data_IF_805535958439
#
_entry.id   IF_805535958439
#
_cell.length_a   1.000
_cell.length_b   1.000
_cell.length_c   1.000
_cell.angle_alpha   90.00
_cell.angle_beta   90.00
_cell.angle_gamma   90.00
#
_symmetry.space_group_name_H-M   'P 1'
#
loop_
_entity.id
_entity.type
_entity.pdbx_description
1 polymer ?
#
# COMPACT_ATOMS: atom_id res chain seq x y z
N UNK A 1 -60.76 4.16 -18.55
CA UNK A 1 -59.45 4.63 -17.84
C UNK A 1 -60.23 3.94 -16.13
N UNK A 2 -59.05 3.10 -15.76
CA UNK A 2 -58.05 3.39 -14.48
C UNK A 2 -57.35 3.75 -14.10
N UNK A 3 -56.79 4.86 -13.18
CA UNK A 3 -55.70 5.37 -13.08
C UNK A 3 -54.87 4.23 -11.68
N UNK A 4 -53.71 3.61 -11.58
CA UNK A 4 -53.12 3.37 -10.38
C UNK A 4 -52.07 4.39 -10.37
N UNK A 5 -52.30 4.96 -9.01
CA UNK A 5 -51.14 5.78 -8.01
C UNK A 5 -50.12 4.96 -7.86
N UNK A 6 -48.75 4.97 -7.97
CA UNK A 6 -47.89 4.23 -7.55
C UNK A 6 -47.15 5.37 -6.71
N UNK A 7 -46.79 4.96 -5.19
CA UNK A 7 -46.15 5.81 -4.11
C UNK A 7 -44.71 5.47 -4.63
N UNK A 8 -43.80 6.39 -4.80
CA UNK A 8 -42.33 6.44 -5.29
C UNK A 8 -41.66 6.65 -4.05
N UNK A 9 -40.73 5.40 -3.30
CA UNK A 9 -40.11 5.50 -2.11
C UNK A 9 -38.55 6.37 -2.36
N UNK A 10 -38.32 7.26 -1.81
CA UNK A 10 -36.86 7.70 -1.99
C UNK A 10 -36.19 7.14 -1.59
N UNK A 11 -35.18 6.42 -2.35
CA UNK A 11 -33.74 6.02 -1.62
C UNK A 11 -33.01 6.84 -0.92
N UNK A 12 -33.26 6.35 0.29
CA UNK A 12 -32.10 6.93 1.50
C UNK A 12 -30.54 7.09 0.74
N UNK A 13 -30.15 8.39 0.56
CA UNK A 13 -28.73 8.49 0.14
C UNK A 13 -27.89 8.17 1.38
N UNK A 14 -27.45 7.39 1.70
CA UNK A 14 -26.18 7.32 2.39
C UNK A 14 -24.75 8.32 2.14
N UNK A 15 -24.37 9.23 2.64
CA UNK A 15 -23.48 10.12 1.79
C UNK A 15 -22.00 9.77 3.29
N UNK A 16 -21.38 9.16 1.93
CA UNK A 16 -20.08 8.81 2.61
C UNK A 16 -19.40 9.33 2.39
N UNK A 17 -18.37 9.53 3.41
CA UNK A 17 -17.34 10.27 3.75
C UNK A 17 -15.88 9.64 3.88
N UNK A 18 -14.81 10.56 3.11
CA UNK A 18 -13.46 9.89 3.10
C UNK A 18 -13.19 10.53 4.11
N UNK A 19 -12.01 10.39 5.07
CA UNK A 19 -11.32 10.69 5.97
C UNK A 19 -9.40 9.94 5.80
N UNK A 20 -8.84 11.05 5.68
CA UNK A 20 -7.67 10.50 5.82
C UNK A 20 -6.92 10.58 7.32
N UNK A 21 -6.47 9.17 7.84
CA UNK A 21 -5.88 8.96 9.00
C UNK A 21 -4.72 9.70 9.60
N UNK A 22 -4.31 9.39 11.11
CA UNK A 22 -2.97 10.00 11.84
C UNK A 22 -1.99 8.90 10.56
N UNK A 23 -2.66 7.63 10.05
CA UNK A 23 -1.92 6.47 9.84
C UNK A 23 -1.43 6.71 8.14
N UNK A 24 -1.95 8.07 7.77
CA UNK A 24 -1.89 8.10 6.23
C UNK A 24 -2.83 7.60 5.42
N UNK A 25 -3.73 6.39 5.69
CA UNK A 25 -4.82 5.68 5.05
C UNK A 25 -5.76 6.45 4.67
N UNK A 26 -6.57 6.65 3.48
CA UNK A 26 -8.14 7.04 3.38
C UNK A 26 -9.00 6.40 4.27
N UNK A 27 -9.52 6.51 5.29
CA UNK A 27 -10.94 6.15 5.79
C UNK A 27 -12.16 6.28 5.07
N UNK A 28 -12.84 5.42 4.67
CA UNK A 28 -14.30 5.73 4.19
C UNK A 28 -14.93 5.22 5.70
N UNK A 29 -15.97 6.28 5.98
CA UNK A 29 -16.98 6.01 6.96
C UNK A 29 -18.58 6.15 5.86
N UNK A 30 -19.60 5.36 6.56
CA UNK A 30 -20.84 5.74 6.17
C UNK A 30 -21.56 6.61 7.12
N UNK A 31 -22.23 7.14 7.16
CA UNK A 31 -23.00 8.08 7.72
C UNK A 31 -24.62 6.81 8.67
N UNK A 32 -24.11 5.10 8.54
CA UNK A 32 -25.27 5.19 9.19
C UNK A 32 -25.04 3.59 10.40
N UNK A 33 -24.28 4.30 10.94
CA UNK A 33 -23.66 3.33 12.16
C UNK A 33 -24.30 4.18 13.44
N UNK A 34 -25.10 4.08 14.16
CA UNK A 34 -25.77 4.35 15.60
C UNK A 34 -24.40 3.27 16.33
N UNK A 35 -23.86 4.65 17.05
CA UNK A 35 -22.61 3.96 18.35
C UNK A 35 -23.82 3.00 19.17
N UNK A 36 -23.74 1.75 19.31
CA UNK A 36 -23.69 0.30 19.99
C UNK A 36 -22.97 1.10 21.99
N UNK A 37 -23.86 1.76 22.30
CA UNK A 37 -24.01 2.46 23.69
C UNK A 37 -23.81 0.93 24.87
N UNK A 38 -21.86 0.51 24.79
CA UNK A 38 -21.97 -0.29 26.22
C UNK A 38 -21.78 0.61 27.03
N UNK A 39 -23.14 0.14 27.93
CA UNK A 39 -23.19 0.44 29.54
C UNK A 39 -22.15 0.10 30.00
N UNK A 40 -21.70 1.16 31.05
CA UNK A 40 -21.13 0.80 32.28
C UNK A 40 -22.17 0.43 33.46
N UNK A 41 -21.32 -0.94 34.12
CA UNK A 41 -22.27 -1.08 35.41
C UNK A 41 -21.86 -0.46 36.70
N UNK A 42 -22.86 0.03 37.16
CA UNK A 42 -23.36 0.55 38.66
C UNK A 42 -21.91 0.76 39.34
N UNK A 43 -21.75 2.05 40.22
CA UNK A 43 -21.35 2.36 41.57
C UNK A 43 -21.53 3.61 41.68
N UNK A 44 -22.54 4.30 42.44
CA UNK A 44 -23.09 4.80 43.80
C UNK A 44 -22.44 6.60 43.66
N UNK A 45 -23.55 7.47 43.89
CA UNK A 45 -23.28 8.25 44.78
C UNK A 45 -21.78 9.48 44.61
N UNK A 46 -21.97 10.83 44.77
CA UNK A 46 -21.78 12.11 44.89
C UNK A 46 -21.90 13.51 44.13
N UNK A 47 -22.44 14.11 44.82
CA UNK A 47 -23.12 15.84 44.54
C UNK A 47 -22.28 16.29 43.95
N UNK A 48 -22.87 17.15 42.91
CA UNK A 48 -22.30 19.21 43.11
C UNK A 48 -21.30 19.14 41.27
N UNK A 49 -21.39 19.84 40.36
CA UNK A 49 -20.72 20.05 40.00
C UNK A 49 -20.34 20.44 38.86
N UNK A 50 -21.28 21.71 37.93
CA UNK A 50 -21.15 22.08 36.41
C UNK A 50 -20.00 22.81 35.95
N UNK A 51 -19.52 21.87 35.07
CA UNK A 51 -18.88 22.41 33.70
C UNK A 51 -18.78 21.83 32.60
N UNK A 52 -19.56 22.53 32.18
CA UNK A 52 -19.70 22.32 30.49
C UNK A 52 -18.77 21.93 29.92
N UNK A 53 -17.64 20.91 29.56
CA UNK A 53 -16.68 20.81 28.22
C UNK A 53 -16.79 20.14 27.57
N UNK A 54 -17.44 20.40 26.20
CA UNK A 54 -17.82 19.35 24.94
C UNK A 54 -16.62 18.66 24.22
N UNK A 55 -16.30 17.70 25.18
CA UNK A 55 -15.45 16.79 24.34
C UNK A 55 -15.77 16.13 23.46
N UNK A 56 -14.80 16.54 22.33
CA UNK A 56 -14.82 16.06 21.00
C UNK A 56 -13.79 15.02 20.86
N UNK A 57 -14.56 13.81 21.15
CA UNK A 57 -14.16 12.43 21.20
C UNK A 57 -13.28 12.23 19.76
N UNK A 58 -12.13 12.67 19.50
CA UNK A 58 -11.91 11.89 18.02
C UNK A 58 -10.79 10.66 18.57
N UNK A 59 -11.42 9.76 18.40
CA UNK A 59 -10.81 8.75 18.46
C UNK A 59 -10.27 8.08 17.51
N UNK A 60 -9.84 8.10 16.53
CA UNK A 60 -9.68 7.69 14.75
C UNK A 60 -9.55 6.57 15.49
N UNK A 61 -10.74 4.97 15.36
CA UNK A 61 -10.05 4.01 15.20
C UNK A 61 -9.33 3.77 14.38
N UNK A 62 -8.58 3.13 14.21
CA UNK A 62 -7.68 1.80 12.82
C UNK A 62 -8.34 1.06 12.20
N UNK A 63 -8.27 1.06 10.56
CA UNK A 63 -9.48 0.70 9.75
C UNK A 63 -9.68 -0.77 9.87
N UNK A 64 -10.73 -1.13 10.09
CA UNK A 64 -10.74 -2.70 10.42
C UNK A 64 -10.40 -3.74 9.00
N UNK A 65 -9.84 -4.61 9.10
CA UNK A 65 -9.60 -5.56 7.97
C UNK A 65 -10.78 -5.51 7.44
N UNK A 66 -11.24 -5.13 5.99
CA UNK A 66 -11.68 -5.44 4.64
C UNK A 66 -13.00 -7.48 5.17
N UNK A 67 -14.02 -7.63 5.55
CA UNK A 67 -14.05 -8.77 5.39
C UNK A 67 -13.68 -9.68 4.16
N UNK A 68 -13.37 -10.51 4.15
CA UNK A 68 -13.26 -11.35 2.95
C UNK A 68 -14.77 -11.75 2.49
N UNK A 69 -14.75 -11.74 0.87
CA UNK A 69 -15.93 -12.29 0.20
C UNK A 69 -16.26 -13.46 0.19
N UNK A 70 -18.02 -13.60 -0.01
CA UNK A 70 -18.53 -14.66 0.59
C UNK A 70 -17.68 -15.73 -0.50
N UNK A 71 -17.42 -17.16 -0.27
CA UNK A 71 -16.53 -18.19 -1.26
C UNK A 71 -15.71 -17.79 -1.20
N UNK A 72 -14.80 -17.17 -0.55
CA UNK A 72 -12.81 -16.75 -1.03
C UNK A 72 -12.72 -17.72 -0.25
N UNK A 73 -11.86 -18.88 -0.73
CA UNK A 73 -10.37 -19.67 0.02
C UNK A 73 -9.46 -19.37 -0.89
N UNK A 74 -8.54 -19.85 0.30
CA UNK A 74 -7.07 -19.66 0.19
C UNK A 74 -6.62 -20.35 -1.26
N UNK A 75 -6.73 -21.59 -1.40
CA UNK A 75 -6.98 -22.25 -2.81
C UNK A 75 -7.16 -21.36 -4.13
N UNK A 76 -8.54 -20.86 -3.68
CA UNK A 76 -9.13 -19.89 -4.77
C UNK A 76 -8.10 -18.85 -5.50
N UNK A 77 -7.70 -18.04 -4.03
CA UNK A 77 -6.63 -17.32 -4.22
C UNK A 77 -5.26 -17.61 -4.96
N UNK A 78 -4.67 -18.61 -4.53
CA UNK A 78 -3.85 -19.25 -4.75
C UNK A 78 -3.49 -19.53 -6.37
N UNK A 79 -4.40 -20.15 -6.91
CA UNK A 79 -4.82 -20.33 -8.26
C UNK A 79 -5.43 -19.45 -9.38
N UNK A 80 -6.14 -18.49 -8.87
CA UNK A 80 -5.78 -17.04 -9.25
C UNK A 80 -4.56 -16.28 -9.35
N UNK A 81 -4.00 -16.27 -8.44
CA UNK A 81 -2.74 -15.47 -8.54
C UNK A 81 -1.65 -16.02 -9.63
N UNK A 82 -1.58 -17.67 -9.57
CA UNK A 82 -1.24 -18.34 -10.61
C UNK A 82 -1.38 -17.56 -11.89
N UNK A 83 -2.51 -17.52 -12.59
CA UNK A 83 -3.25 -17.15 -13.94
C UNK A 83 -2.53 -15.90 -13.81
N UNK A 84 -2.74 -14.86 -13.06
CA UNK A 84 -1.92 -13.60 -12.76
C UNK A 84 -0.35 -13.57 -13.20
N UNK A 85 -0.16 -14.28 -12.30
CA UNK A 85 1.51 -14.02 -12.55
C UNK A 85 1.76 -14.61 -13.80
N UNK A 86 1.16 -15.08 -14.45
CA UNK A 86 1.98 -15.97 -15.81
C UNK A 86 1.08 -14.77 -17.01
N UNK A 87 0.31 -14.28 -16.50
CA UNK A 87 -0.10 -13.26 -17.25
C UNK A 87 0.85 -11.81 -17.33
N UNK A 88 1.31 -11.72 -16.24
CA UNK A 88 2.07 -10.52 -16.02
C UNK A 88 3.57 -10.97 -16.27
N UNK A 89 4.24 -11.67 -16.39
CA UNK A 89 5.67 -12.37 -17.15
C UNK A 89 5.47 -12.44 -18.26
N UNK A 90 3.92 -12.49 -19.02
CA UNK A 90 4.39 -12.09 -20.47
C UNK A 90 4.31 -10.85 -20.83
N UNK A 91 4.35 -9.57 -19.86
CA UNK A 91 4.54 -7.88 -19.85
C UNK A 91 5.62 -7.75 -20.98
N UNK A 92 5.75 -6.59 -21.65
CA UNK A 92 6.66 -5.98 -21.71
C UNK A 92 7.09 -5.10 -20.85
N UNK A 93 6.50 -4.66 -19.30
CA UNK A 93 6.64 -4.22 -18.37
C UNK A 93 7.16 -4.58 -17.16
N UNK A 94 7.19 -6.06 -16.98
CA UNK A 94 7.59 -6.91 -16.37
C UNK A 94 9.16 -7.13 -17.05
N UNK A 95 9.35 -7.17 -18.41
CA UNK A 95 10.69 -7.36 -18.84
C UNK A 95 11.17 -6.55 -18.62
N UNK A 96 10.88 -5.18 -18.53
CA UNK A 96 11.43 -3.82 -18.63
C UNK A 96 11.91 -3.84 -16.95
N UNK A 97 11.09 -3.98 -15.88
CA UNK A 97 11.20 -3.68 -14.48
C UNK A 97 12.79 -4.51 -14.35
N UNK A 98 12.21 -6.41 -14.50
CA UNK A 98 14.09 -6.82 -14.62
C UNK A 98 15.11 -6.47 -15.58
N UNK A 99 14.61 -5.88 -16.68
CA UNK A 99 16.15 -5.53 -17.59
C UNK A 99 16.58 -4.05 -16.55
N UNK A 100 16.27 -3.21 -16.13
CA UNK A 100 16.45 -2.53 -15.10
C UNK A 100 17.25 -2.53 -14.12
N UNK A 101 16.49 -3.19 -13.30
CA UNK A 101 17.06 -3.88 -11.72
C UNK A 101 18.77 -4.38 -12.57
N UNK A 102 19.06 -5.18 -13.51
CA UNK A 102 19.52 -5.80 -14.08
C UNK A 102 20.95 -5.05 -14.56
N UNK A 103 20.71 -4.08 -15.30
CA UNK A 103 21.78 -3.14 -16.10
C UNK A 103 21.62 -2.32 -15.78
N UNK A 104 20.88 -1.27 -14.51
CA UNK A 104 21.11 -0.02 -14.31
C UNK A 104 21.18 0.19 -12.98
N UNK A 105 20.99 -1.04 -11.96
CA UNK A 105 20.40 -0.85 -10.71
C UNK A 105 21.85 -1.51 -9.84
N UNK A 106 21.21 -2.57 -9.88
CA UNK A 106 22.40 -3.52 -9.22
C UNK A 106 23.36 -3.91 -9.66
N UNK A 107 23.85 -3.79 -10.64
CA UNK A 107 25.10 -4.42 -11.37
C UNK A 107 26.02 -3.09 -11.38
N UNK A 108 25.66 -1.73 -11.79
CA UNK A 108 26.04 -0.54 -12.14
C UNK A 108 26.64 0.14 -10.93
N UNK A 109 28.19 0.01 -10.20
CA UNK A 109 27.99 -0.09 -9.16
C UNK A 109 29.67 -0.11 -8.62
N UNK A 110 30.45 -0.87 -9.08
CA UNK A 110 31.58 -1.72 -8.33
C UNK A 110 31.47 -2.27 -7.18
N UNK A 111 30.40 -1.73 -6.09
CA UNK A 111 30.07 -2.44 -4.92
C UNK A 111 29.40 -2.91 -4.75
N UNK A 112 28.67 -3.96 -4.43
CA UNK A 112 28.14 -5.22 -3.75
C UNK A 112 26.99 -4.31 -3.44
N UNK A 113 25.95 -4.45 -4.03
CA UNK A 113 24.76 -3.49 -3.36
C UNK A 113 24.22 -4.93 -2.63
N UNK A 114 23.44 -4.52 -1.48
CA UNK A 114 22.74 -5.24 -0.79
C UNK A 114 21.62 -4.99 -0.46
N UNK A 115 20.69 -5.55 -1.22
CA UNK A 115 18.84 -5.24 -0.55
C UNK A 115 18.60 -6.58 0.52
N UNK A 116 18.65 -6.04 1.78
CA UNK A 116 18.18 -6.70 2.89
C UNK A 116 16.72 -6.59 2.90
N UNK A 117 16.14 -5.63 2.84
CA UNK A 117 14.53 -6.15 2.74
C UNK A 117 13.67 -5.56 1.84
N UNK A 118 12.79 -5.90 1.88
CA UNK A 118 11.61 -5.73 0.19
C UNK A 118 10.15 -4.84 0.88
N UNK A 119 9.43 -4.01 0.72
CA UNK A 119 8.35 -3.58 1.45
C UNK A 119 7.00 -3.44 0.13
N UNK A 120 6.17 -3.87 0.29
CA UNK A 120 5.14 -4.19 -0.08
C UNK A 120 3.74 -2.98 0.24
N UNK A 121 3.19 -1.88 -0.09
CA UNK A 121 2.72 -0.97 0.88
C UNK A 121 1.29 -0.46 -0.55
N UNK A 122 0.11 -1.00 0.42
CA UNK A 122 -1.46 -0.32 -0.13
C UNK A 122 -1.71 -0.18 -1.52
N UNK A 123 -1.89 -2.44 -1.50
CA UNK A 123 -2.32 -3.04 -2.72
C UNK A 123 -3.55 -3.13 -2.24
N UNK A 124 -4.24 -2.50 -1.05
CA UNK A 124 -6.23 -2.99 -0.94
C UNK A 124 -5.86 -4.93 -0.59
N UNK A 125 -7.11 -5.18 -0.20
CA UNK A 125 -7.28 -6.22 0.37
C UNK A 125 -7.49 -7.32 -1.39
N UNK A 126 -7.06 -8.64 -1.01
CA UNK A 126 -7.21 -9.68 -2.52
C UNK A 126 -8.39 -10.25 -2.55
N UNK A 127 -8.92 -10.57 -1.36
CA UNK A 127 -10.17 -10.67 -1.34
C UNK A 127 -11.50 -10.60 -0.54
N UNK A 128 -10.95 -9.07 0.03
CA UNK A 128 -12.30 -8.51 0.91
C UNK A 128 -13.23 -8.32 -0.04
N UNK A 129 -14.64 -7.29 0.62
CA UNK A 129 -15.54 -7.55 -0.15
C UNK A 129 -15.60 -5.76 -0.14
N UNK A 130 -15.97 -5.55 -1.91
CA UNK A 130 -15.26 -4.36 -2.09
C UNK A 130 -16.18 -2.93 -1.54
N UNK A 131 -15.82 -2.35 -0.62
CA UNK A 131 -16.65 -1.50 0.24
C UNK A 131 -16.56 -0.55 -1.24
N UNK A 132 -15.97 -0.22 -2.43
CA UNK A 132 -15.69 0.14 -3.83
C UNK A 132 -16.58 -0.43 -5.17
N UNK A 133 -17.02 1.04 -5.77
CA UNK A 133 -17.89 0.23 -6.90
C UNK A 133 -17.02 -0.56 -7.88
N UNK A 134 -15.66 -0.29 -7.24
CA UNK A 134 -14.52 -0.61 -8.41
C UNK A 134 -13.88 -2.15 -7.89
N UNK A 135 -14.37 -3.05 -8.57
CA UNK A 135 -13.87 -4.59 -7.63
C UNK A 135 -11.95 -4.54 -8.91
N UNK A 136 -10.89 -3.85 -7.48
CA UNK A 136 -9.81 -4.08 -8.02
C UNK A 136 -8.93 -5.54 -7.40
N UNK A 137 -9.46 -6.44 -7.24
CA UNK A 137 -8.93 -7.50 -6.89
C UNK A 137 -7.86 -8.13 -7.57
N UNK A 138 -8.21 -7.84 -9.11
CA UNK A 138 -7.02 -7.69 -10.69
C UNK A 138 -6.00 -7.56 -10.42
N UNK A 139 -6.22 -5.67 -9.76
CA UNK A 139 -5.36 -5.07 -9.59
C UNK A 139 -4.75 -5.36 -8.50
N UNK A 140 -4.84 -5.22 -7.54
CA UNK A 140 -4.21 -5.93 -6.19
C UNK A 140 -3.13 -7.48 -6.46
N UNK A 141 -3.29 -8.35 -7.27
CA UNK A 141 -2.74 -9.54 -7.58
C UNK A 141 -1.25 -8.86 -8.14
N UNK A 142 -1.67 -8.19 -10.06
CA UNK A 142 -0.93 -7.91 -10.75
C UNK A 142 0.05 -6.93 -9.59
N UNK A 143 -0.28 -5.82 -9.00
CA UNK A 143 0.52 -5.59 -8.17
C UNK A 143 1.58 -6.34 -7.24
N UNK A 144 0.94 -7.73 -6.53
CA UNK A 144 1.75 -8.26 -5.83
C UNK A 144 3.14 -9.31 -6.91
N UNK A 145 2.40 -9.83 -8.17
CA UNK A 145 2.99 -10.18 -9.24
C UNK A 145 4.68 -9.05 -9.47
N UNK A 146 4.05 -7.85 -9.75
CA UNK A 146 5.50 -7.00 -10.04
C UNK A 146 6.28 -7.05 -8.82
N UNK A 147 5.53 -7.06 -7.36
CA UNK A 147 6.57 -6.92 -6.48
C UNK A 147 7.24 -8.27 -6.25
N UNK A 148 6.68 -9.43 -6.61
CA UNK A 148 7.37 -10.57 -6.43
C UNK A 148 8.36 -10.60 -7.44
N UNK A 149 8.37 -10.17 -9.09
CA UNK A 149 9.61 -10.05 -9.90
C UNK A 149 10.47 -9.05 -9.31
N UNK A 150 9.98 -8.14 -8.62
CA UNK A 150 11.43 -6.97 -8.58
C UNK A 150 12.57 -8.42 -7.44
N UNK A 151 11.33 -8.86 -6.19
CA UNK A 151 11.95 -9.47 -5.31
C UNK A 151 12.56 -10.85 -5.48
N UNK A 152 12.48 -11.42 -6.84
CA UNK A 152 13.03 -12.84 -6.97
C UNK A 152 14.30 -12.27 -8.03
N UNK A 153 14.48 -11.05 -8.35
CA UNK A 153 15.28 -10.61 -9.36
C UNK A 153 16.18 -9.86 -8.55
N UNK A 154 16.14 -9.37 -7.47
CA UNK A 154 16.81 -9.23 -6.53
C UNK A 154 17.71 -10.20 -6.30
N UNK A 155 16.81 -11.33 -5.20
CA UNK A 155 17.38 -12.89 -5.04
C UNK A 155 18.55 -13.06 -6.11
N UNK A 156 17.74 -13.10 -7.04
CA UNK A 156 18.68 -14.24 -7.63
C UNK A 156 20.20 -13.27 -7.97
N UNK A 157 20.20 -11.77 -7.88
CA UNK A 157 21.62 -10.93 -8.38
C UNK A 157 22.68 -11.13 -6.79
N UNK A 158 21.61 -10.96 -5.97
CA UNK A 158 22.92 -10.75 -4.83
C UNK A 158 23.34 -12.22 -4.08
N UNK A 159 22.40 -13.23 -4.39
CA UNK A 159 22.56 -14.91 -4.04
C UNK A 159 21.31 -14.82 -2.66
N UNK A 160 21.11 -14.17 -2.09
CA UNK A 160 20.61 -14.65 -0.60
C UNK A 160 18.95 -13.76 -1.05
N UNK A 161 18.01 -14.31 -0.13
CA UNK A 161 16.72 -13.84 0.18
C UNK A 161 16.65 -13.07 1.04
N UNK A 162 16.47 -11.75 0.32
CA UNK A 162 15.86 -10.47 1.15
C UNK A 162 14.64 -10.85 2.11
N UNK A 163 14.44 -10.17 3.27
CA UNK A 163 13.32 -10.11 3.90
C UNK A 163 11.96 -9.68 3.63
N UNK A 164 10.78 -10.02 3.08
CA UNK A 164 9.74 -9.67 2.45
C UNK A 164 8.63 -9.48 3.07
N UNK A 165 8.48 -8.03 3.20
CA UNK A 165 6.98 -7.28 4.05
C UNK A 165 5.75 -6.91 3.06
N UNK A 166 4.41 -7.01 3.79
CA UNK A 166 3.59 -6.36 3.17
C UNK A 166 2.62 -5.72 4.21
N UNK A 167 2.27 -4.27 3.80
CA UNK A 167 1.84 -3.22 5.21
C UNK A 167 0.44 -3.09 4.27
N UNK A 168 -0.56 -3.43 4.60
CA UNK A 168 -2.50 -2.89 4.32
C UNK A 168 -3.62 -2.95 5.33
N UNK A 169 -3.72 -1.73 5.60
CA UNK A 169 -4.82 -1.95 6.56
C UNK A 169 -6.00 -2.81 6.30
N UNK A 170 -6.31 -3.27 5.28
CA UNK A 170 -6.99 -3.59 4.77
C UNK A 170 -6.65 -5.49 4.60
N UNK A 171 -5.79 -5.16 5.06
CA UNK A 171 -5.64 -7.36 4.50
C UNK A 171 -6.40 -7.87 5.71
N UNK A 172 -7.36 -8.77 5.90
CA UNK A 172 -7.75 -9.77 6.06
C UNK A 172 -7.29 -11.13 6.74
N UNK A 173 -7.27 -11.95 7.42
CA UNK A 173 -6.99 -13.22 7.82
C UNK A 173 -6.38 -14.15 6.84
N UNK A 174 -7.51 -14.14 5.40
CA UNK A 174 -7.30 -14.95 4.31
C UNK A 174 -5.95 -14.38 3.14
N UNK A 175 -6.29 -12.59 3.14
CA UNK A 175 -5.22 -12.03 2.73
C UNK A 175 -3.48 -12.29 3.53
N UNK A 176 -3.76 -12.54 5.04
CA UNK A 176 -2.41 -13.02 5.58
C UNK A 176 -2.06 -13.99 4.98
N UNK A 177 -2.88 -15.11 4.80
CA UNK A 177 -2.59 -16.17 4.65
C UNK A 177 -1.93 -16.80 3.48
N UNK A 178 -2.90 -15.85 2.32
CA UNK A 178 -2.30 -16.04 0.87
C UNK A 178 -1.09 -15.06 1.02
N UNK A 179 -0.47 -14.16 1.23
CA UNK A 179 0.85 -13.32 1.67
C UNK A 179 1.94 -14.62 2.19
N UNK A 180 1.37 -15.51 3.37
CA UNK A 180 2.26 -16.31 3.96
C UNK A 180 3.06 -17.14 2.89
N UNK A 181 2.01 -17.90 2.48
CA UNK A 181 1.93 -18.53 1.54
C UNK A 181 3.00 -18.13 0.31
N UNK A 182 3.22 -17.19 0.29
CA UNK A 182 4.00 -16.51 -0.91
C UNK A 182 5.34 -16.06 -0.37
N UNK A 183 5.21 -16.32 0.76
CA UNK A 183 6.58 -15.87 1.68
C UNK A 183 6.86 -14.57 2.05
N UNK A 184 5.69 -13.90 2.23
CA UNK A 184 5.50 -12.63 2.38
C UNK A 184 4.95 -12.38 3.86
N UNK A 185 5.66 -11.98 5.16
CA UNK A 185 4.90 -11.46 5.77
C UNK A 185 4.20 -10.16 6.25
N UNK A 186 2.87 -10.32 6.68
CA UNK A 186 2.14 -9.21 6.88
C UNK A 186 2.42 -8.55 7.96
N UNK A 187 2.96 -7.10 8.37
CA UNK A 187 3.02 -6.34 9.11
C UNK A 187 1.98 -5.17 9.44
N UNK A 188 1.75 -4.58 10.80
CA UNK A 188 1.06 -3.44 10.77
C UNK A 188 1.93 -2.51 10.95
N UNK A 189 1.02 -1.24 10.56
CA UNK A 189 1.15 0.63 10.73
C UNK A 189 2.10 0.84 12.63
N UNK A 190 2.87 1.21 12.40
CA UNK A 190 3.96 1.72 11.27
C UNK A 190 5.08 0.93 10.75
N UNK A 191 5.38 -0.73 11.39
CA UNK A 191 6.32 -1.03 11.01
C UNK A 191 7.04 -1.34 9.83
N UNK A 192 6.24 -1.51 8.90
CA UNK A 192 6.39 -1.64 7.64
C UNK A 192 7.30 -0.33 7.09
N UNK A 193 7.35 0.69 7.60
CA UNK A 193 8.28 2.47 7.33
C UNK A 193 9.33 2.50 8.37
N UNK A 194 9.33 1.25 9.13
CA UNK A 194 10.52 1.34 10.39
C UNK A 194 11.13 0.60 9.54
N UNK A 195 10.91 -0.81 8.76
CA UNK A 195 11.84 -1.81 7.93
C UNK A 195 12.58 -0.97 7.15
N UNK A 196 12.52 0.07 6.30
CA UNK A 196 13.01 1.02 5.07
C UNK A 196 14.15 1.59 5.73
N UNK A 197 14.95 1.33 4.91
CA UNK A 197 16.79 2.06 4.88
C UNK A 197 17.52 1.69 3.44
N UNK A 198 18.72 2.72 3.74
CA UNK A 198 19.44 2.48 2.56
C UNK A 198 19.53 1.53 1.45
N UNK A 199 19.22 0.00 2.41
CA UNK A 199 19.47 -1.32 1.70
C UNK A 199 17.95 -1.71 1.93
N UNK A 200 17.27 -1.10 1.51
CA UNK A 200 15.78 -1.65 1.60
C UNK A 200 15.20 -1.39 0.04
N UNK A 201 14.34 -1.90 -0.67
CA UNK A 201 13.35 -2.36 -1.56
C UNK A 201 11.56 -2.09 -1.18
N UNK A 202 11.30 -0.77 -1.51
CA UNK A 202 9.42 0.24 -1.29
C UNK A 202 8.89 -0.31 -2.67
N UNK A 203 7.35 -0.71 -2.71
CA UNK A 203 6.85 -0.67 -3.50
C UNK A 203 5.41 -0.02 -3.09
N UNK A 204 4.71 0.99 -3.22
CA UNK A 204 3.66 1.56 -3.29
C UNK A 204 3.11 2.35 -4.62
N UNK A 205 2.24 1.02 -5.67
CA UNK A 205 1.72 1.35 -6.63
C UNK A 205 0.29 2.73 -6.92
N UNK A 206 -0.41 2.93 -5.22
CA UNK A 206 -1.29 3.55 -5.10
C UNK A 206 -1.56 4.28 -3.87
N UNK A 207 -0.10 4.49 -3.58
CA UNK A 207 0.11 5.41 -2.01
C UNK A 207 -0.44 6.44 -1.71
N UNK A 208 -1.34 6.80 -0.71
CA UNK A 208 -1.51 8.14 -0.28
C UNK A 208 -0.39 9.02 -0.03
N UNK A 209 -0.60 10.48 -0.11
CA UNK A 209 0.34 11.67 0.58
C UNK A 209 1.56 11.18 1.54
N UNK A 210 0.61 10.70 2.84
CA UNK A 210 1.26 9.92 3.95
C UNK A 210 2.45 8.75 3.61
N UNK A 211 1.98 7.83 3.28
CA UNK A 211 2.66 6.78 2.70
C UNK A 211 3.86 7.27 2.07
N UNK A 212 3.42 8.43 1.10
CA UNK A 212 4.66 8.14 0.23
C UNK A 212 5.51 9.57 0.70
N UNK A 213 4.82 9.92 2.03
CA UNK A 213 6.13 11.07 2.94
C UNK A 213 6.28 10.10 3.48
N UNK A 214 6.08 9.09 4.39
CA UNK A 214 6.83 8.14 5.11
C UNK A 214 7.80 7.97 4.40
N UNK A 215 7.71 6.74 2.81
CA UNK A 215 9.01 6.40 2.62
C UNK A 215 9.66 7.27 2.18
N UNK A 216 9.64 8.33 1.36
CA UNK A 216 10.47 9.63 1.05
C UNK A 216 11.45 9.56 2.76
N UNK A 217 11.02 9.67 3.90
CA UNK A 217 11.99 9.87 4.99
C UNK A 217 12.71 8.83 5.36
N UNK A 218 12.46 7.93 4.60
CA UNK A 218 13.00 6.72 5.04
C UNK A 218 14.29 6.40 3.81
N UNK A 219 13.94 6.37 2.92
CA UNK A 219 14.94 6.75 1.67
C UNK A 219 15.71 5.45 1.68
N UNK A 220 14.21 4.86 0.55
CA UNK A 220 15.08 3.39 0.38
C UNK A 220 16.07 3.22 -0.96
N UNK A 221 16.41 2.06 -0.91
CA UNK A 221 17.52 2.23 -2.16
C UNK A 221 17.11 1.99 -3.63
N UNK A 222 15.97 1.83 -3.34
CA UNK A 222 14.85 1.62 -4.82
C UNK A 222 13.72 1.34 -4.10
N UNK A 223 12.94 2.27 -5.02
CA UNK A 223 11.22 2.47 -4.71
C UNK A 223 10.88 2.59 -6.36
N UNK A 224 9.83 1.61 -6.20
CA UNK A 224 8.58 1.81 -7.36
C UNK A 224 7.86 2.27 -7.04
N UNK A 225 7.28 3.48 -7.54
CA UNK A 225 6.14 4.08 -7.27
C UNK A 225 5.33 5.01 -8.70
N UNK A 226 4.35 5.79 -8.41
CA UNK A 226 4.07 6.77 -9.51
C UNK A 226 4.85 7.89 -9.87
N UNK A 227 5.14 8.48 -10.89
CA UNK A 227 5.80 10.06 -10.97
C UNK A 227 4.91 10.87 -9.84
N UNK A 228 5.77 11.51 -9.32
CA UNK A 228 5.24 12.94 -8.30
C UNK A 228 4.74 14.15 -8.95
N UNK A 229 4.50 13.86 -10.37
CA UNK A 229 4.00 14.85 -11.21
C UNK A 229 2.48 14.75 -10.91
N UNK A 230 1.87 13.99 -10.37
CA UNK A 230 0.73 13.74 -9.75
C UNK A 230 0.42 14.30 -8.25
N UNK A 231 1.55 14.77 -7.59
CA UNK A 231 1.25 14.54 -6.45
C UNK A 231 0.72 16.09 -6.01
N UNK A 232 -0.44 15.87 -5.73
CA UNK A 232 -1.21 17.30 -5.62
C UNK A 232 -1.32 18.36 -4.31
N UNK A 233 -0.59 18.78 -3.24
CA UNK A 233 -0.33 18.77 -2.31
C UNK A 233 1.17 18.75 -1.31
N UNK A 234 2.04 17.61 -2.25
CA UNK A 234 2.89 17.40 -0.93
C UNK A 234 4.04 18.45 -0.78
N UNK A 235 4.82 17.57 0.25
CA UNK A 235 6.18 18.37 1.05
C UNK A 235 6.69 18.65 0.17
N UNK A 236 6.90 19.97 -0.92
CA UNK A 236 7.28 19.97 -2.04
C UNK A 236 8.93 19.86 -2.05
N UNK A 237 9.88 20.56 -0.84
CA UNK A 237 11.21 20.41 -0.49
C UNK A 237 11.58 18.83 -0.34
N UNK A 238 11.17 17.92 0.38
CA UNK A 238 11.08 16.94 0.64
C UNK A 238 11.00 15.67 -1.21
N UNK A 239 9.95 15.65 -1.45
CA UNK A 239 9.94 15.64 -3.05
C UNK A 239 11.04 16.00 -3.99
N UNK A 240 11.30 17.42 -3.43
CA UNK A 240 12.94 18.23 -4.69
C UNK A 240 14.38 17.70 -4.45
N UNK A 241 14.08 17.35 -2.85
CA UNK A 241 15.40 16.99 -2.74
C UNK A 241 15.55 15.12 -3.12
N UNK A 242 14.32 14.37 -2.73
CA UNK A 242 14.30 13.06 -3.17
C UNK A 242 14.75 13.15 -4.88
N UNK A 243 13.69 13.82 -5.86
CA UNK A 243 14.41 13.64 -7.69
C UNK A 243 15.18 13.97 -7.42
N UNK A 244 16.42 15.08 -6.82
CA UNK A 244 17.89 15.45 -6.94
C UNK A 244 18.84 14.13 -6.74
N UNK A 245 18.17 13.55 -5.47
CA UNK A 245 19.29 12.46 -4.73
C UNK A 245 19.00 11.22 -5.29
N UNK A 246 18.22 10.81 -6.18
CA UNK A 246 17.62 9.99 -7.02
C UNK A 246 17.94 9.66 -8.55
N UNK A 247 18.31 8.63 -9.18
CA UNK A 247 18.35 8.25 -10.97
C UNK A 247 16.70 7.68 -10.75
N UNK A 248 15.99 8.41 -11.88
CA UNK A 248 14.90 7.47 -12.44
C UNK A 248 14.67 6.82 -13.42
N UNK A 249 13.70 6.20 -13.80
CA UNK A 249 13.55 5.65 -15.22
C UNK A 249 11.55 5.53 -15.28
N UNK A 250 11.32 6.19 -15.84
CA UNK A 250 9.87 6.13 -16.37
C UNK A 250 9.45 4.30 -16.78
N UNK A 251 8.51 3.39 -16.28
CA UNK A 251 8.33 2.39 -16.90
C UNK A 251 7.08 2.64 -17.98
N UNK A 252 7.20 1.29 -18.72
CA UNK A 252 6.09 1.08 -20.26
C UNK A 252 4.84 1.20 -19.14
N UNK A 253 3.92 1.83 -20.32
CA UNK A 253 2.36 1.78 -19.98
C UNK A 253 1.79 0.18 -19.49
N UNK A 254 0.97 -0.23 -19.29
CA UNK A 254 0.41 -1.96 -19.11
C UNK A 254 -1.22 -1.48 -19.42
N UNK A 255 -2.44 -1.41 -20.19
CA UNK A 255 -3.26 -1.41 -20.06
C UNK A 255 -4.03 -2.42 -19.66
N UNK A 256 -4.28 -2.05 -18.33
CA UNK A 256 -5.33 -3.23 -17.58
C UNK A 256 -6.26 -2.23 -16.82
N UNK A 257 -7.03 -3.12 -15.96
CA UNK A 257 -8.56 -2.86 -15.69
C UNK A 257 -8.09 -1.71 -14.17
N UNK A 258 -8.70 -0.64 -14.01
CA UNK A 258 -7.97 -0.02 -12.90
C UNK A 258 -6.59 0.77 -13.06
N UNK A 259 -6.22 0.05 -14.03
CA UNK A 259 -4.70 0.97 -14.45
C UNK A 259 -3.74 0.82 -12.96
N UNK A 260 -3.39 -0.84 -12.64
CA UNK A 260 -2.47 -0.75 -11.40
C UNK A 260 -1.15 -0.23 -11.73
N UNK A 261 -1.03 -0.15 -12.71
CA UNK A 261 0.45 1.02 -12.84
C UNK A 261 0.65 2.19 -14.00
N UNK A 262 -0.82 2.91 -13.68
CA UNK A 262 -0.64 4.35 -14.20
C UNK A 262 0.59 4.95 -13.78
N UNK A 263 1.41 5.89 -14.68
CA UNK A 263 2.28 6.43 -14.35
C UNK A 263 3.62 5.97 -13.64
N UNK A 264 4.21 4.82 -13.73
CA UNK A 264 4.93 4.09 -12.99
C UNK A 264 6.32 4.38 -12.73
N UNK A 265 7.29 4.77 -12.24
CA UNK A 265 8.68 5.25 -11.96
C UNK A 265 9.41 3.95 -11.28
N UNK A 266 10.20 3.65 -12.01
CA UNK A 266 11.42 3.03 -10.86
C UNK A 266 12.48 4.02 -10.24
N UNK A 267 13.08 4.36 -9.13
CA UNK A 267 13.70 5.58 -8.76
C UNK A 267 14.91 4.65 -7.91
N UNK A 268 15.99 4.99 -7.84
CA UNK A 268 17.04 4.55 -7.11
C UNK A 268 18.05 5.21 -6.64
N UNK A 269 18.47 5.44 -5.68
CA UNK A 269 20.12 6.26 -6.02
C UNK A 269 21.25 5.87 -6.96
N UNK A 270 21.54 6.68 -6.66
CA UNK A 270 23.16 7.43 -7.82
C UNK A 270 24.12 6.81 -7.06
N UNK A 271 25.35 6.55 -7.52
CA UNK A 271 26.71 6.02 -7.47
C UNK A 271 27.51 6.62 -5.99
N UNK A 272 27.16 7.88 -6.03
CA UNK A 272 27.37 8.82 -5.17
C UNK A 272 28.07 8.65 -3.13
N UNK A 273 26.84 7.67 -3.20
CA UNK A 273 26.63 7.70 -1.50
C UNK A 273 27.76 6.57 -1.12
N UNK A 274 28.44 6.29 -1.68
CA UNK A 274 29.76 5.67 -1.36
C UNK A 274 31.39 6.12 -0.54
N UNK A 275 31.30 7.35 -0.64
CA UNK A 275 32.38 8.53 -0.53
C UNK A 275 32.74 8.86 0.72
N UNK A 276 31.34 8.52 1.86
CA UNK A 276 31.45 9.07 3.12
C UNK A 276 32.14 8.14 4.43
N UNK A 277 32.57 7.05 4.07
CA UNK A 277 33.23 5.96 5.22
C UNK A 277 34.08 5.83 5.11
N UNK A 278 35.27 6.78 4.52
CA UNK A 278 36.81 6.99 4.64
C UNK A 278 36.88 8.13 5.68
N UNK A 279 36.43 8.30 6.47
CA UNK A 279 36.93 9.42 7.27
C UNK A 279 36.25 9.44 8.56
N UNK A 280 37.04 8.75 9.78
CA UNK A 280 36.92 8.42 10.75
C UNK A 280 38.25 7.79 11.08
N UNK A 281 38.92 8.41 11.97
CA UNK A 281 40.32 8.17 12.29
C UNK A 281 40.02 6.80 13.30
#
# INVERSE_FOLDING_TARGET
MPHTSRKKNNPHSNKRREIVDQDGWTRITTSSSTPLTVAPQNQTQGESGQVSTSSVAVGASLPLPMPASQGSSLEGMRAQFAKIETRWQDTDLCRSVEQMLRERILTTGGGEYHIANCALFGTGSFCGDAVHWVDRHESAYFQLAAFRTVVRTIERLQGHVPQVYAQEPYYNDLDVLFLASLDVTKVDHPKGFELLDRNSFAYSPAAEQEVESQIISRAPRIWLHRSFDHSLQGDRESISKFKRDYEHAVLPELDLKNFPFHGSVMWWRGNDDTYEQVQTE
#
